data_IF_465074088167
#
_entry.id   IF_465074088167
#
_cell.length_a   1.000
_cell.length_b   1.000
_cell.length_c   1.000
_cell.angle_alpha   90.00
_cell.angle_beta   90.00
_cell.angle_gamma   90.00
#
_symmetry.space_group_name_H-M   'P 1'
#
loop_
_entity.id
_entity.type
_entity.pdbx_description
1 polymer ?
#
# COMPACT_ATOMS: atom_id res chain seq x y z
N UNK A 1 -16.25 -21.20 74.33
CA UNK A 1 -16.11 -21.98 73.51
C UNK A 1 -17.45 -21.69 72.45
N UNK A 2 -18.87 -22.13 72.79
CA UNK A 2 -19.79 -21.74 71.62
C UNK A 2 -20.21 -20.46 71.00
N UNK A 3 -19.01 -19.75 71.33
CA UNK A 3 -19.08 -18.35 70.08
C UNK A 3 -17.94 -18.67 69.20
N UNK A 4 -16.65 -19.01 69.46
CA UNK A 4 -15.89 -19.66 69.05
C UNK A 4 -15.83 -20.56 67.73
N UNK A 5 -16.95 -21.78 68.47
CA UNK A 5 -17.34 -22.47 67.56
C UNK A 5 -18.27 -21.79 66.27
N UNK A 6 -19.59 -21.22 66.73
CA UNK A 6 -19.79 -20.25 66.02
C UNK A 6 -19.39 -19.42 64.63
N UNK A 7 -18.16 -18.79 65.28
CA UNK A 7 -17.20 -17.73 64.24
C UNK A 7 -16.69 -19.32 63.60
N UNK A 8 -16.12 -20.25 63.79
CA UNK A 8 -15.42 -20.92 62.96
C UNK A 8 -16.54 -21.53 61.98
N UNK A 9 -17.59 -21.79 62.12
CA UNK A 9 -18.67 -22.35 61.12
C UNK A 9 -18.50 -21.33 60.24
N UNK A 10 -19.11 -20.21 60.56
CA UNK A 10 -19.22 -18.99 59.53
C UNK A 10 -18.06 -18.63 58.99
N UNK A 11 -17.16 -18.68 59.53
CA UNK A 11 -15.46 -18.56 58.30
C UNK A 11 -15.20 -19.68 57.75
N UNK A 12 -15.77 -21.03 57.87
CA UNK A 12 -15.53 -22.04 56.97
C UNK A 12 -16.97 -22.38 55.81
N UNK A 13 -18.02 -21.79 56.41
CA UNK A 13 -19.30 -21.07 55.08
C UNK A 13 -18.47 -20.45 54.04
N UNK A 14 -18.14 -18.78 54.36
CA UNK A 14 -17.14 -18.35 53.56
C UNK A 14 -16.44 -18.90 52.64
N UNK A 15 -15.90 -19.48 53.49
CA UNK A 15 -14.67 -20.18 52.26
C UNK A 15 -14.75 -21.07 51.59
N UNK A 16 -16.35 -21.66 51.50
CA UNK A 16 -17.29 -22.62 51.08
C UNK A 16 -17.57 -21.61 49.43
N UNK A 17 -18.49 -20.62 50.28
CA UNK A 17 -18.77 -19.53 49.10
C UNK A 17 -17.88 -19.20 48.41
N UNK A 18 -16.76 -18.57 48.44
CA UNK A 18 -15.23 -17.89 48.20
C UNK A 18 -15.31 -19.56 46.56
N UNK A 19 -15.32 -20.91 47.50
CA UNK A 19 -14.67 -21.61 46.12
C UNK A 19 -15.70 -21.26 45.31
N UNK A 20 -16.90 -21.95 45.97
CA UNK A 20 -17.94 -21.93 44.77
C UNK A 20 -18.04 -21.05 43.78
N UNK A 21 -17.73 -19.58 44.52
CA UNK A 21 -17.77 -18.65 43.65
C UNK A 21 -16.32 -18.45 42.20
N UNK A 22 -15.60 -19.14 42.48
CA UNK A 22 -14.10 -19.30 41.85
C UNK A 22 -14.54 -20.33 40.82
N UNK A 23 -15.19 -21.39 41.26
CA UNK A 23 -15.61 -22.19 40.36
C UNK A 23 -16.31 -22.16 39.01
N UNK A 24 -17.71 -21.20 39.83
CA UNK A 24 -18.23 -21.07 38.80
C UNK A 24 -17.97 -19.82 37.95
N UNK A 25 -16.99 -19.11 37.97
CA UNK A 25 -16.31 -18.19 37.57
C UNK A 25 -15.47 -18.68 36.17
N UNK A 26 -14.76 -19.37 36.86
CA UNK A 26 -13.91 -20.92 36.09
C UNK A 26 -14.90 -21.53 34.79
N UNK A 27 -15.96 -22.11 35.01
CA UNK A 27 -17.12 -22.66 33.74
C UNK A 27 -17.65 -21.46 33.31
N UNK A 28 -17.54 -20.63 33.55
CA UNK A 28 -18.10 -19.74 32.55
C UNK A 28 -17.02 -18.91 31.75
N UNK A 29 -16.27 -18.76 31.80
CA UNK A 29 -15.34 -18.29 31.56
C UNK A 29 -14.97 -19.79 30.13
N UNK A 30 -14.49 -21.34 30.56
CA UNK A 30 -14.08 -22.24 29.58
C UNK A 30 -15.68 -22.43 28.56
N UNK A 31 -16.85 -21.82 29.48
CA UNK A 31 -18.43 -22.08 28.16
C UNK A 31 -17.76 -20.33 27.33
N UNK A 32 -17.67 -19.49 28.09
CA UNK A 32 -17.41 -18.69 26.39
C UNK A 32 -16.53 -18.74 25.73
N UNK A 33 -15.06 -19.21 26.01
CA UNK A 33 -13.98 -19.75 25.38
C UNK A 33 -14.82 -20.55 23.97
N UNK A 34 -15.30 -21.77 24.24
CA UNK A 34 -15.80 -22.84 23.65
C UNK A 34 -17.09 -21.87 22.96
N UNK A 35 -17.86 -21.29 23.48
CA UNK A 35 -18.62 -20.57 22.40
C UNK A 35 -18.08 -19.32 21.16
N UNK A 36 -17.02 -19.07 21.94
CA UNK A 36 -16.29 -18.35 20.62
C UNK A 36 -15.17 -18.46 20.07
N UNK A 37 -14.92 -19.74 19.78
CA UNK A 37 -14.32 -20.78 19.25
C UNK A 37 -15.13 -21.52 18.56
N UNK A 38 -16.39 -21.63 18.77
CA UNK A 38 -16.94 -22.16 17.64
C UNK A 38 -17.73 -21.35 16.96
N UNK A 39 -18.08 -20.35 17.85
CA UNK A 39 -18.37 -19.28 16.31
C UNK A 39 -17.28 -18.59 15.60
N UNK A 40 -15.98 -18.79 15.82
CA UNK A 40 -14.93 -18.66 14.95
C UNK A 40 -14.84 -19.73 13.74
N UNK A 41 -15.25 -20.72 14.36
CA UNK A 41 -15.15 -22.03 13.43
C UNK A 41 -16.35 -21.80 12.31
N UNK A 42 -17.79 -21.14 12.91
CA UNK A 42 -18.51 -21.62 11.68
C UNK A 42 -18.54 -20.23 10.69
N UNK A 43 -17.94 -19.34 11.55
CA UNK A 43 -17.83 -18.28 10.49
C UNK A 43 -16.37 -18.79 9.38
N UNK A 44 -15.88 -19.11 9.83
CA UNK A 44 -14.47 -19.26 9.13
C UNK A 44 -15.09 -20.53 7.89
N UNK A 45 -16.06 -21.56 8.53
CA UNK A 45 -16.59 -22.58 7.41
C UNK A 45 -17.53 -21.99 6.26
N UNK A 46 -18.18 -20.88 6.86
CA UNK A 46 -19.06 -20.13 6.00
C UNK A 46 -18.44 -19.15 5.05
N UNK A 47 -17.44 -18.69 5.32
CA UNK A 47 -16.50 -17.76 4.44
C UNK A 47 -15.83 -19.03 3.45
N UNK A 48 -15.43 -20.09 3.80
CA UNK A 48 -14.27 -21.39 2.72
C UNK A 48 -15.64 -21.93 1.85
N UNK A 49 -16.97 -21.87 2.17
CA UNK A 49 -18.06 -22.47 1.12
C UNK A 49 -18.45 -21.28 0.12
N UNK A 50 -18.42 -20.38 1.00
CA UNK A 50 -18.81 -18.74 -0.21
C UNK A 50 -17.68 -18.84 -1.16
N UNK A 51 -16.19 -19.22 -0.88
CA UNK A 51 -15.36 -18.99 -1.31
C UNK A 51 -14.74 -20.24 -2.58
N UNK A 52 -15.74 -21.79 -2.17
CA UNK A 52 -16.02 -22.82 -3.06
C UNK A 52 -17.02 -22.38 -3.86
N UNK A 53 -18.43 -21.70 -3.58
CA UNK A 53 -19.19 -21.61 -4.34
C UNK A 53 -19.30 -20.57 -5.85
N UNK A 54 -17.84 -19.69 -5.31
CA UNK A 54 -17.31 -18.15 -6.09
C UNK A 54 -16.46 -19.15 -6.82
N UNK A 55 -15.50 -19.91 -6.85
CA UNK A 55 -14.41 -20.86 -7.66
C UNK A 55 -15.07 -21.56 -8.31
N UNK A 56 -17.15 -22.30 -8.14
CA UNK A 56 -17.48 -23.58 -9.03
C UNK A 56 -17.92 -22.48 -10.19
N UNK A 57 -18.33 -21.25 -9.56
CA UNK A 57 -19.34 -20.40 -10.97
C UNK A 57 -18.17 -20.25 -11.91
N UNK A 58 -17.30 -19.24 -11.39
CA UNK A 58 -16.17 -19.19 -12.17
C UNK A 58 -15.42 -20.34 -13.12
N UNK A 59 -15.46 -21.15 -12.73
CA UNK A 59 -15.21 -22.41 -13.32
C UNK A 59 -16.03 -22.65 -14.79
N UNK A 60 -17.22 -22.48 -13.99
CA UNK A 60 -18.63 -22.94 -14.73
C UNK A 60 -18.64 -21.73 -16.34
N UNK A 61 -18.22 -20.64 -15.86
CA UNK A 61 -18.30 -19.14 -16.48
C UNK A 61 -17.04 -19.32 -17.46
N UNK A 62 -15.45 -19.93 -17.16
CA UNK A 62 -14.25 -20.36 -18.38
C UNK A 62 -14.98 -21.67 -18.70
N UNK A 63 -15.69 -22.53 -18.56
CA UNK A 63 -15.96 -23.87 -19.61
C UNK A 63 -16.82 -23.00 -20.54
N UNK A 64 -17.94 -22.42 -20.32
CA UNK A 64 -18.88 -21.49 -21.37
C UNK A 64 -18.12 -21.04 -22.21
N UNK A 65 -17.47 -19.87 -21.80
CA UNK A 65 -16.82 -19.25 -22.88
C UNK A 65 -15.88 -19.98 -23.49
N UNK A 66 -14.93 -20.90 -23.11
CA UNK A 66 -14.16 -22.10 -23.91
C UNK A 66 -15.14 -22.92 -24.92
N UNK A 67 -15.97 -23.01 -24.27
CA UNK A 67 -17.05 -23.82 -25.68
C UNK A 67 -17.68 -22.74 -26.87
N UNK A 68 -18.17 -21.95 -26.03
CA UNK A 68 -18.28 -20.70 -27.29
C UNK A 68 -17.18 -20.66 -28.11
N UNK A 69 -16.07 -20.32 -27.85
CA UNK A 69 -14.65 -19.76 -28.29
C UNK A 69 -14.46 -21.15 -29.23
N UNK A 70 -14.64 -22.33 -29.34
CA UNK A 70 -14.42 -23.74 -30.11
C UNK A 70 -15.55 -23.86 -30.90
N UNK A 71 -16.86 -22.36 -30.60
CA UNK A 71 -17.92 -22.85 -32.22
C UNK A 71 -17.65 -21.60 -33.06
N UNK A 72 -16.56 -20.83 -32.29
CA UNK A 72 -16.55 -19.80 -33.90
C UNK A 72 -15.84 -20.57 -35.14
N UNK A 73 -16.81 -20.20 -36.22
CA UNK A 73 -16.23 -20.60 -37.63
C UNK A 73 -14.62 -19.79 -37.65
N UNK A 74 -13.88 -20.55 -38.40
CA UNK A 74 -12.67 -19.66 -38.98
C UNK A 74 -12.62 -18.18 -39.18
N UNK A 75 -13.98 -17.71 -40.27
CA UNK A 75 -13.99 -16.65 -40.65
C UNK A 75 -14.06 -15.45 -39.80
N UNK A 76 -14.35 -15.19 -38.07
CA UNK A 76 -14.24 -14.20 -37.18
C UNK A 76 -13.39 -14.25 -36.66
N UNK A 77 -12.16 -13.92 -37.06
CA UNK A 77 -11.34 -13.27 -35.72
C UNK A 77 -11.14 -12.51 -35.41
N UNK A 78 -12.27 -11.21 -35.48
CA UNK A 78 -12.32 -9.97 -34.01
C UNK A 78 -13.13 -10.74 -33.02
N UNK A 79 -13.90 -11.53 -33.54
CA UNK A 79 -15.26 -12.07 -32.56
C UNK A 79 -13.88 -13.43 -31.71
N UNK A 80 -13.17 -13.96 -31.69
CA UNK A 80 -12.27 -14.87 -31.55
C UNK A 80 -11.12 -14.25 -30.74
N UNK A 81 -10.74 -13.05 -31.05
CA UNK A 81 -10.15 -12.31 -29.91
C UNK A 81 -10.47 -11.50 -28.72
N UNK A 82 -11.14 -11.07 -28.77
CA UNK A 82 -12.76 -10.75 -28.11
C UNK A 82 -12.99 -11.72 -26.56
N UNK A 83 -13.21 -12.73 -27.06
CA UNK A 83 -13.74 -13.85 -26.60
C UNK A 83 -12.68 -14.24 -25.96
N UNK A 84 -11.64 -14.67 -26.49
CA UNK A 84 -10.42 -14.91 -25.86
C UNK A 84 -9.80 -14.21 -24.54
N UNK A 85 -9.71 -12.47 -24.80
CA UNK A 85 -9.24 -11.60 -24.06
C UNK A 85 -10.58 -11.17 -22.63
N UNK A 86 -11.69 -11.91 -23.13
CA UNK A 86 -12.20 -12.09 -21.92
C UNK A 86 -12.28 -13.70 -21.04
N UNK A 87 -11.81 -14.56 -21.56
CA UNK A 87 -11.69 -16.07 -21.06
C UNK A 87 -10.10 -15.68 -20.41
N UNK A 88 -9.76 -14.84 -20.61
CA UNK A 88 -7.92 -14.44 -20.09
C UNK A 88 -8.41 -13.57 -18.85
N UNK A 89 -8.91 -12.55 -19.37
CA UNK A 89 -8.95 -11.69 -17.85
C UNK A 89 -10.03 -12.22 -16.96
N UNK A 90 -10.74 -13.33 -17.06
CA UNK A 90 -11.85 -14.48 -16.18
C UNK A 90 -10.28 -15.24 -15.39
N UNK A 91 -9.50 -15.88 -16.49
CA UNK A 91 -8.50 -16.92 -15.58
C UNK A 91 -7.20 -15.78 -14.77
N UNK A 92 -7.78 -14.63 -14.56
CA UNK A 92 -6.72 -13.81 -13.97
C UNK A 92 -7.51 -13.71 -13.03
N UNK A 93 -8.19 -13.64 -12.63
CA UNK A 93 -9.44 -13.24 -11.92
C UNK A 93 -9.71 -14.70 -10.99
N UNK A 94 -10.13 -15.25 -11.56
CA UNK A 94 -9.87 -16.61 -10.84
C UNK A 94 -8.20 -16.93 -10.04
N UNK A 95 -7.57 -16.52 -10.37
CA UNK A 95 -5.76 -17.31 -10.38
C UNK A 95 -5.46 -16.37 -8.85
N UNK A 96 -5.94 -14.76 -9.05
CA UNK A 96 -6.19 -14.45 -7.99
C UNK A 96 -7.06 -14.19 -6.51
N UNK A 97 -8.14 -15.00 -6.87
CA UNK A 97 -8.70 -15.35 -5.54
C UNK A 97 -7.88 -16.70 -5.74
N UNK A 98 -7.53 -17.66 -6.16
CA UNK A 98 -6.85 -18.78 -5.52
C UNK A 98 -5.68 -18.49 -4.74
N UNK A 99 -4.89 -17.43 -5.30
CA UNK A 99 -4.07 -17.03 -4.90
C UNK A 99 -3.97 -16.59 -3.48
N UNK A 100 -5.06 -15.84 -3.04
CA UNK A 100 -5.52 -15.65 -1.95
C UNK A 100 -6.38 -16.18 -0.50
N UNK A 101 -6.94 -17.50 -1.28
CA UNK A 101 -7.57 -18.96 -0.74
C UNK A 101 -5.98 -19.19 -0.27
N UNK A 102 -4.97 -19.48 -1.01
CA UNK A 102 -3.77 -20.28 -0.72
C UNK A 102 -2.95 -20.09 0.12
N UNK A 103 -2.99 -18.47 0.01
CA UNK A 103 -2.22 -17.24 1.09
C UNK A 103 -2.77 -17.37 2.51
N UNK A 104 -4.29 -17.63 2.72
CA UNK A 104 -4.71 -17.61 3.85
C UNK A 104 -4.90 -18.89 4.36
N UNK A 105 -4.26 -20.11 3.80
CA UNK A 105 -4.64 -21.62 4.04
C UNK A 105 -3.69 -22.26 4.86
N UNK A 106 -2.83 -21.72 6.16
CA UNK A 106 -2.32 -22.18 7.50
C UNK A 106 -3.23 -21.57 8.98
N UNK A 107 -4.57 -21.97 8.90
CA UNK A 107 -5.29 -21.27 9.81
C UNK A 107 -4.90 -22.12 10.88
N UNK A 108 -3.52 -21.61 11.91
CA UNK A 108 -3.03 -22.42 13.08
C UNK A 108 -3.93 -21.85 14.59
N UNK A 109 -4.74 -22.68 15.03
CA UNK A 109 -5.33 -22.00 16.07
C UNK A 109 -4.16 -22.84 17.21
N UNK A 110 -3.75 -21.80 17.69
CA UNK A 110 -2.85 -22.25 19.10
C UNK A 110 -3.44 -21.70 20.66
N UNK A 111 -3.80 -22.24 21.25
CA UNK A 111 -4.13 -22.01 22.63
C UNK A 111 -2.95 -21.67 23.26
N UNK A 112 -2.90 -20.80 23.67
CA UNK A 112 -1.77 -19.92 24.66
C UNK A 112 -2.58 -19.52 25.95
N UNK A 113 -2.37 -20.52 27.26
CA UNK A 113 -3.01 -19.85 28.26
C UNK A 113 -2.50 -18.73 29.13
N UNK A 114 -3.82 -17.99 29.80
CA UNK A 114 -3.11 -16.73 30.17
C UNK A 114 -2.17 -16.90 31.57
N UNK A 115 -0.82 -16.23 30.93
CA UNK A 115 0.11 -17.06 32.24
C UNK A 115 -0.44 -16.24 33.89
N UNK A 116 -0.87 -14.88 33.67
CA UNK A 116 -1.38 -13.70 34.71
C UNK A 116 -2.45 -15.07 35.41
N UNK A 117 -3.54 -15.40 34.95
CA UNK A 117 -4.52 -16.38 35.09
C UNK A 117 -3.63 -17.38 36.11
N UNK A 118 -2.69 -18.12 35.71
CA UNK A 118 -1.77 -19.17 36.29
C UNK A 118 -0.65 -18.67 37.16
N UNK A 119 -0.22 -17.61 37.29
CA UNK A 119 0.55 -16.99 38.33
C UNK A 119 -0.26 -16.54 38.91
N UNK A 120 -1.86 -16.10 39.54
CA UNK A 120 -2.72 -15.39 40.16
C UNK A 120 -2.97 -16.93 40.97
N UNK A 121 -3.55 -17.91 40.37
CA UNK A 121 -4.05 -19.25 40.77
C UNK A 121 -2.91 -19.83 41.52
N UNK A 122 -1.80 -20.19 41.39
CA UNK A 122 -0.68 -20.82 42.01
C UNK A 122 0.24 -19.77 43.10
N UNK A 123 -0.24 -18.82 43.26
CA UNK A 123 0.09 -17.96 44.35
C UNK A 123 -1.05 -17.40 44.99
N UNK A 124 -2.50 -17.76 44.97
CA UNK A 124 -3.59 -18.03 45.88
C UNK A 124 -3.38 -19.52 47.37
N UNK A 125 -2.14 -19.64 47.16
CA UNK A 125 -2.26 -20.66 48.49
C UNK A 125 -2.19 -19.68 49.87
N UNK A 126 -2.31 -18.54 49.45
CA UNK A 126 -3.30 -17.74 51.16
C UNK A 126 -4.38 -17.13 50.73
N UNK A 127 -5.37 -17.95 49.95
CA UNK A 127 -7.08 -17.15 49.23
C UNK A 127 -7.88 -16.57 50.40
N UNK A 128 -7.02 -16.47 51.64
CA UNK A 128 -7.90 -16.30 52.84
C UNK A 128 -7.02 -15.47 54.02
N UNK A 129 -6.49 -14.81 54.55
CA UNK A 129 -6.14 -14.50 56.33
C UNK A 129 -7.28 -14.84 57.69
N UNK A 130 -6.75 -15.58 58.21
CA UNK A 130 -7.58 -16.07 59.80
C UNK A 130 -6.92 -15.18 60.80
N UNK A 131 -7.75 -13.46 60.90
CA UNK A 131 -7.21 -12.45 61.62
C UNK A 131 -7.82 -13.56 63.31
N UNK A 132 -7.23 -13.85 64.15
CA UNK A 132 -7.36 -13.67 65.36
C UNK A 132 -7.27 -12.50 66.33
N UNK A 133 -8.12 -12.12 66.31
CA UNK A 133 -8.16 -10.80 67.80
C UNK A 133 -8.17 -11.66 69.58
N UNK A 134 -7.77 -11.96 69.66
CA UNK A 134 -6.78 -12.10 70.97
C UNK A 134 -7.05 -10.76 71.95
N UNK A 135 -8.01 -10.46 72.28
CA UNK A 135 -8.21 -9.47 74.12
C UNK A 135 -7.29 -10.18 74.58
N UNK A 136 -5.83 -9.99 74.37
CA UNK A 136 -4.95 -10.03 75.91
C UNK A 136 -6.01 -9.67 77.15
N UNK A 137 -6.78 -10.18 77.69
CA UNK A 137 -7.21 -10.17 79.11
C UNK A 137 -5.91 -9.80 79.90
N UNK A 138 -5.77 -8.24 79.80
CA UNK A 138 -4.45 -7.38 81.16
C UNK A 138 -5.39 -8.33 82.18
N UNK A 139 -4.17 -8.84 83.11
CA UNK A 139 -4.32 -8.93 84.14
C UNK A 139 -4.89 -7.78 84.97
N UNK A 140 -5.48 -7.56 85.62
CA UNK A 140 -6.50 -6.30 86.03
C UNK A 140 -5.39 -5.54 86.90
N UNK A 141 -4.62 -4.34 86.16
CA UNK A 141 -4.10 -3.23 87.09
C UNK A 141 -4.96 -2.69 87.76
N UNK A 142 -4.18 -2.71 89.35
CA UNK A 142 -4.83 -1.84 90.13
C UNK A 142 -5.05 -0.62 89.87
N UNK A 143 -5.94 0.37 90.10
CA UNK A 143 -6.14 1.77 90.06
C UNK A 143 -5.36 2.37 90.82
N UNK A 144 -4.27 3.50 90.13
CA UNK A 144 -4.18 4.55 90.78
C UNK A 144 -4.47 6.01 90.28
N UNK A 145 -5.55 6.79 90.69
CA UNK A 145 -5.82 7.81 90.23
C UNK A 145 -4.22 8.82 90.55
N UNK A 146 -4.34 9.79 89.18
CA UNK A 146 -4.10 11.09 89.74
C UNK A 146 -4.38 12.21 88.75
N UNK A 147 -5.51 13.08 89.18
CA UNK A 147 -5.60 14.46 88.84
C UNK A 147 -4.51 15.01 88.01
N UNK A 148 -5.13 15.62 86.54
CA UNK A 148 -4.36 17.61 86.58
C UNK A 148 -5.26 17.63 84.78
N UNK A 149 -5.50 18.32 85.48
CA UNK A 149 -7.17 19.50 84.30
C UNK A 149 -5.75 20.73 83.32
N UNK A 150 -6.81 20.80 82.00
CA UNK A 150 -7.31 21.91 81.12
C UNK A 150 -6.69 21.37 79.74
N UNK A 151 -7.11 22.00 79.07
CA UNK A 151 -8.34 22.94 78.18
C UNK A 151 -7.55 23.75 77.06
N UNK A 152 -7.65 22.89 75.72
CA UNK A 152 -8.70 23.94 74.96
C UNK A 152 -8.24 23.78 73.16
N UNK A 153 -9.44 24.03 72.53
CA UNK A 153 -10.28 23.32 71.22
C UNK A 153 -9.96 24.82 70.38
N UNK A 154 -10.37 24.99 69.42
CA UNK A 154 -9.99 24.47 67.60
C UNK A 154 -9.69 25.35 66.82
N UNK A 155 -10.00 24.64 66.06
CA UNK A 155 -10.12 25.14 64.16
C UNK A 155 -8.88 25.27 62.99
N UNK A 156 -9.13 25.42 61.91
CA UNK A 156 -9.56 24.84 60.86
C UNK A 156 -9.46 25.31 59.79
N UNK A 157 -9.23 25.01 58.45
CA UNK A 157 -9.55 25.23 57.16
C UNK A 157 -8.33 25.97 56.42
N UNK A 158 -7.83 25.69 54.87
CA UNK A 158 -8.53 24.92 53.69
C UNK A 158 -7.47 25.56 52.29
N UNK A 159 -7.62 24.74 52.09
CA UNK A 159 -7.32 24.42 50.13
C UNK A 159 -6.05 25.61 49.59
N UNK A 160 -6.20 25.12 48.07
CA UNK A 160 -5.47 25.99 47.07
C UNK A 160 -4.07 26.06 46.83
N UNK A 161 -3.50 26.27 45.76
CA UNK A 161 -3.47 26.54 44.43
C UNK A 161 -2.07 25.95 44.07
N UNK A 162 -2.37 25.45 42.47
CA UNK A 162 -0.94 24.64 41.42
C UNK A 162 -0.84 26.29 40.71
N UNK A 163 1.27 26.47 40.56
CA UNK A 163 1.55 26.94 40.11
C UNK A 163 2.31 27.14 38.77
N UNK A 164 1.63 27.40 37.55
CA UNK A 164 1.69 27.61 36.35
C UNK A 164 3.63 28.20 36.04
N UNK A 165 4.51 27.24 35.29
CA UNK A 165 5.26 28.10 34.47
C UNK A 165 5.69 27.28 33.00
N UNK A 166 5.05 27.83 31.73
CA UNK A 166 6.04 28.51 30.66
C UNK A 166 6.81 28.52 30.28
N UNK A 167 6.94 28.06 28.65
CA UNK A 167 7.80 28.46 27.99
C UNK A 167 9.63 27.88 27.89
N UNK A 168 9.53 27.96 26.59
CA UNK A 168 10.74 28.07 25.84
C UNK A 168 11.49 26.81 24.91
N UNK A 169 11.13 27.03 23.61
CA UNK A 169 11.57 27.65 22.06
C UNK A 169 12.85 27.57 22.44
N UNK A 170 13.17 26.69 21.80
CA UNK A 170 14.41 26.99 20.02
C UNK A 170 14.55 26.89 19.59
N UNK A 171 14.39 28.34 18.92
CA UNK A 171 15.12 28.03 16.85
C UNK A 171 16.28 28.36 17.41
N UNK A 172 17.31 27.31 15.96
CA UNK A 172 18.40 27.39 16.18
C UNK A 172 18.12 27.77 14.21
N UNK A 173 19.02 28.68 13.73
CA UNK A 173 19.15 28.82 12.14
C UNK A 173 20.60 28.31 11.98
N UNK A 174 20.72 27.62 11.18
CA UNK A 174 22.05 27.64 10.33
C UNK A 174 22.02 28.40 8.71
N UNK A 175 22.68 29.09 9.05
CA UNK A 175 23.17 29.38 7.35
C UNK A 175 23.74 28.93 6.49
N UNK A 176 23.40 29.01 5.53
CA UNK A 176 23.82 28.33 4.17
C UNK A 176 25.07 29.53 3.32
N UNK A 177 26.05 29.43 3.12
CA UNK A 177 26.65 30.16 1.73
C UNK A 177 26.66 29.31 0.58
N UNK A 178 26.64 30.04 -0.10
CA UNK A 178 26.57 30.19 -1.82
C UNK A 178 28.16 30.15 -2.05
N UNK A 179 28.45 29.55 -3.29
CA UNK A 179 29.04 30.46 -4.12
C UNK A 179 28.79 30.28 -5.92
N UNK A 180 28.36 31.04 -6.07
CA UNK A 180 28.80 31.24 -7.70
C UNK A 180 29.86 31.03 -8.08
N UNK A 181 30.36 30.65 -9.10
CA UNK A 181 30.95 31.27 -10.43
C UNK A 181 31.26 30.26 -11.37
N UNK A 182 30.99 29.99 -12.68
CA UNK A 182 31.46 30.02 -13.95
C UNK A 182 32.80 29.33 -13.85
N UNK A 183 33.10 28.66 -14.78
CA UNK A 183 34.34 28.50 -16.19
C UNK A 183 34.10 28.09 -17.29
N UNK A 184 33.61 28.34 -18.55
CA UNK A 184 34.16 27.66 -19.82
C UNK A 184 35.24 27.02 -19.67
N UNK A 185 35.23 26.14 -20.11
CA UNK A 185 36.59 25.68 -21.92
C UNK A 185 36.29 24.43 -22.26
N UNK A 186 36.31 24.59 -23.51
CA UNK A 186 36.55 23.37 -24.41
C UNK A 186 37.52 24.10 -25.43
N UNK A 187 38.58 23.41 -25.82
CA UNK A 187 38.39 22.34 -27.01
C UNK A 187 39.52 21.04 -27.06
N UNK A 188 39.29 19.89 -27.92
CA UNK A 188 39.51 20.02 -29.24
C UNK A 188 39.44 18.59 -29.51
N UNK A 189 39.21 18.20 -30.95
CA UNK A 189 39.53 16.70 -31.42
C UNK A 189 41.22 16.15 -31.38
N UNK A 190 41.23 15.07 -31.03
CA UNK A 190 42.01 14.11 -31.59
C UNK A 190 41.86 12.95 -31.90
N UNK A 191 42.06 12.23 -33.60
CA UNK A 191 41.84 11.06 -33.49
C UNK A 191 43.47 10.23 -33.58
N UNK A 192 42.82 9.14 -34.13
CA UNK A 192 44.14 8.13 -33.76
C UNK A 192 43.64 6.70 -33.61
N UNK A 193 43.79 5.77 -34.22
CA UNK A 193 44.45 4.34 -34.71
C UNK A 193 44.33 3.45 -33.80
N UNK A 194 43.74 2.21 -33.98
CA UNK A 194 44.24 0.78 -34.05
C UNK A 194 44.76 0.55 -33.32
N UNK A 195 44.67 -0.40 -31.78
CA UNK A 195 45.53 -1.76 -31.93
C UNK A 195 44.17 -2.43 -30.86
N UNK A 196 44.51 -3.70 -31.61
CA UNK A 196 43.68 -4.97 -30.82
C UNK A 196 45.15 -5.70 -30.08
N UNK A 197 44.99 -6.18 -28.67
CA UNK A 197 44.90 -7.16 -28.87
C UNK A 197 44.17 -8.16 -27.37
N UNK A 198 43.58 -9.25 -27.54
CA UNK A 198 43.47 -10.01 -26.21
C UNK A 198 41.79 -10.80 -25.78
N UNK A 199 42.45 -11.64 -26.24
CA UNK A 199 41.45 -13.08 -25.88
C UNK A 199 41.21 -13.17 -24.36
N UNK A 200 40.45 -12.88 -24.11
CA UNK A 200 40.29 -13.10 -22.45
C UNK A 200 38.78 -13.89 -22.19
N UNK A 201 38.59 -15.30 -21.61
CA UNK A 201 37.50 -16.33 -21.28
C UNK A 201 36.75 -15.58 -20.60
N UNK A 202 35.50 -15.53 -20.07
CA UNK A 202 34.58 -15.02 -19.49
C UNK A 202 34.13 -16.39 -19.01
N UNK A 203 34.75 -17.08 -17.83
CA UNK A 203 33.69 -17.86 -17.75
C UNK A 203 32.35 -16.99 -16.69
N UNK A 204 31.67 -18.01 -17.03
CA UNK A 204 29.87 -17.82 -16.31
C UNK A 204 29.87 -18.07 -15.23
N UNK A 205 29.93 -16.63 -14.25
CA UNK A 205 29.50 -16.56 -13.03
C UNK A 205 27.90 -16.45 -12.53
N UNK A 206 27.26 -17.61 -12.28
CA UNK A 206 25.57 -17.62 -11.76
C UNK A 206 25.40 -16.91 -10.56
N UNK A 207 25.09 -15.68 -11.33
CA UNK A 207 24.26 -14.96 -10.03
C UNK A 207 23.05 -15.16 -9.82
N UNK A 208 22.37 -15.56 -8.86
CA UNK A 208 21.33 -15.48 -8.13
C UNK A 208 20.39 -14.78 -8.44
N UNK A 209 19.32 -15.04 -8.78
CA UNK A 209 17.47 -14.13 -8.99
C UNK A 209 17.49 -13.75 -7.44
N UNK A 210 17.60 -12.46 -6.84
CA UNK A 210 17.04 -11.65 -6.41
C UNK A 210 15.39 -11.95 -6.54
N UNK A 211 14.53 -12.70 -5.74
CA UNK A 211 13.06 -12.71 -6.03
C UNK A 211 12.56 -10.77 -5.72
N UNK A 212 12.69 -10.09 -6.82
CA UNK A 212 11.72 -8.37 -6.05
C UNK A 212 10.25 -9.11 -4.98
N UNK A 213 10.72 -8.75 -4.23
CA UNK A 213 9.35 -8.45 -3.27
C UNK A 213 8.34 -7.93 -3.31
N UNK A 214 7.34 -7.90 -3.51
CA UNK A 214 5.70 -6.93 -3.36
C UNK A 214 5.27 -6.40 -4.42
N UNK A 215 4.82 -7.14 -5.25
CA UNK A 215 3.87 -6.15 -5.81
C UNK A 215 2.35 -6.71 -5.43
N UNK A 216 1.53 -5.56 -4.69
CA UNK A 216 0.15 -6.21 -4.01
C UNK A 216 -0.95 -5.50 -5.22
N UNK A 217 -1.36 -6.30 -6.02
CA UNK A 217 -2.28 -5.95 -7.38
C UNK A 217 -3.79 -5.37 -6.45
N UNK A 218 -3.73 -4.07 -7.15
CA UNK A 218 -5.23 -3.22 -5.97
C UNK A 218 -6.23 -3.87 -6.56
N UNK A 219 -7.74 -4.07 -5.51
CA UNK A 219 -8.03 -5.48 -5.77
C UNK A 219 -9.25 -4.70 -7.09
N UNK A 220 -9.27 -6.04 -7.78
CA UNK A 220 -10.01 -5.77 -9.19
C UNK A 220 -11.26 -5.53 -8.89
N UNK A 221 -12.09 -4.41 -8.85
CA UNK A 221 -12.97 -4.18 -8.90
C UNK A 221 -14.29 -4.83 -9.37
N UNK A 222 -15.66 -5.12 -9.20
CA UNK A 222 -16.65 -6.14 -9.79
C UNK A 222 -16.05 -5.97 -11.35
N UNK A 223 -16.61 -6.95 -12.23
CA UNK A 223 -17.08 -6.50 -13.43
C UNK A 223 -18.69 -6.15 -13.72
N UNK A 224 -18.79 -4.93 -14.62
CA UNK A 224 -20.37 -4.75 -15.06
C UNK A 224 -21.00 -3.35 -14.09
N UNK A 225 -20.04 -3.01 -13.51
CA UNK A 225 -20.63 -1.42 -13.21
C UNK A 225 -20.77 -0.86 -14.46
N UNK A 226 -21.79 -0.87 -15.06
CA UNK A 226 -22.12 0.40 -15.99
C UNK A 226 -21.65 2.03 -14.98
N UNK A 227 -20.30 2.30 -15.43
CA UNK A 227 -20.14 3.81 -15.30
C UNK A 227 -20.99 4.87 -15.96
N UNK A 228 -22.11 5.24 -15.31
CA UNK A 228 -23.26 6.28 -15.67
C UNK A 228 -22.27 7.13 -15.72
N UNK A 229 -21.98 8.57 -16.61
CA UNK A 229 -21.00 9.56 -16.30
C UNK A 229 -22.38 10.54 -15.54
N UNK A 230 -22.37 10.41 -14.36
CA UNK A 230 -23.14 11.81 -13.76
C UNK A 230 -23.45 13.28 -13.99
N UNK A 231 -22.01 13.78 -14.64
CA UNK A 231 -22.03 15.01 -14.57
C UNK A 231 -21.20 15.37 -15.71
N UNK A 232 -20.50 16.12 -16.36
CA UNK A 232 -19.67 16.40 -16.73
C UNK A 232 -18.93 17.72 -16.56
N UNK A 233 -17.65 18.10 -16.74
CA UNK A 233 -17.33 19.78 -16.16
C UNK A 233 -16.15 19.96 -17.21
N UNK A 234 -15.90 21.03 -17.87
CA UNK A 234 -15.25 21.90 -18.75
C UNK A 234 -14.31 22.30 -18.43
N UNK A 235 -13.13 22.46 -18.67
CA UNK A 235 -11.98 23.30 -18.06
C UNK A 235 -11.11 23.68 -19.20
N UNK A 236 -11.07 24.92 -18.93
CA UNK A 236 -9.58 25.65 -19.76
C UNK A 236 -8.16 25.23 -19.34
N UNK A 237 -7.64 24.49 -20.34
CA UNK A 237 -5.92 24.42 -20.34
C UNK A 237 -5.16 25.12 -21.51
N UNK A 238 -5.93 26.15 -21.97
CA UNK A 238 -4.93 27.19 -22.47
C UNK A 238 -4.58 27.96 -21.43
N UNK A 239 -2.69 28.32 -21.81
CA UNK A 239 -2.45 29.03 -20.96
C UNK A 239 -1.70 30.55 -22.37
N UNK A 240 -1.34 31.54 -21.53
CA UNK A 240 -0.95 32.35 -21.93
C UNK A 240 0.15 31.97 -23.36
N UNK A 241 0.18 32.26 -24.57
CA UNK A 241 1.22 31.94 -25.30
C UNK A 241 1.07 30.99 -26.37
N UNK A 242 0.27 30.18 -25.54
CA UNK A 242 -0.53 28.81 -26.83
C UNK A 242 -0.88 29.48 -28.16
N UNK A 243 -0.19 29.06 -29.29
CA UNK A 243 -0.61 29.92 -30.55
C UNK A 243 -1.60 29.19 -31.55
N UNK A 244 -2.32 28.06 -31.06
CA UNK A 244 -3.04 26.89 -31.33
C UNK A 244 -4.08 26.65 -30.33
N UNK A 245 -5.39 26.10 -31.13
CA UNK A 245 -6.35 24.96 -30.24
C UNK A 245 -5.32 24.18 -29.26
N UNK A 246 -6.00 23.92 -28.29
CA UNK A 246 -5.53 22.85 -27.21
C UNK A 246 -6.05 21.46 -27.95
N UNK A 247 -5.07 21.01 -27.90
CA UNK A 247 -5.21 19.25 -28.80
C UNK A 247 -4.72 18.30 -27.94
N UNK A 248 -5.49 17.87 -26.85
CA UNK A 248 -5.19 16.77 -26.02
C UNK A 248 -5.10 15.43 -26.35
N UNK A 249 -3.88 15.09 -26.49
CA UNK A 249 -3.36 13.51 -26.99
C UNK A 249 -2.86 12.50 -25.92
N UNK A 250 -3.13 13.28 -24.66
CA UNK A 250 -2.58 12.21 -23.65
C UNK A 250 -2.65 12.83 -22.05
N UNK A 251 -3.05 12.07 -20.92
CA UNK A 251 -3.47 12.75 -19.77
C UNK A 251 -2.42 11.35 -19.55
N UNK A 252 -1.61 11.79 -17.73
CA UNK A 252 -1.14 10.85 -17.00
C UNK A 252 -1.15 11.27 -15.23
N UNK A 253 -1.14 10.36 -14.76
CA UNK A 253 -1.06 11.12 -13.47
C UNK A 253 0.27 10.16 -12.71
N UNK A 254 1.08 10.71 -12.37
CA UNK A 254 2.57 10.34 -11.72
C UNK A 254 1.53 9.48 -10.08
N UNK A 255 2.87 9.01 -9.70
CA UNK A 255 2.75 7.79 -8.30
C UNK A 255 2.22 8.94 -6.95
N UNK A 256 2.90 10.31 -7.40
CA UNK A 256 2.73 11.25 -5.92
C UNK A 256 0.95 12.13 -6.80
N UNK A 257 0.41 11.89 -7.77
CA UNK A 257 -1.05 12.44 -8.01
C UNK A 257 -0.73 13.50 -8.63
N UNK A 258 0.40 13.84 -9.47
CA UNK A 258 0.44 15.19 -9.61
C UNK A 258 -0.74 14.52 -11.54
N UNK A 259 -1.27 15.89 -11.97
CA UNK A 259 -1.83 15.56 -13.21
C UNK A 259 -0.98 16.04 -14.54
N UNK A 260 -0.80 15.38 -15.23
CA UNK A 260 0.10 15.85 -16.37
C UNK A 260 -0.81 15.78 -18.25
N UNK A 261 -0.90 16.75 -18.63
CA UNK A 261 -1.28 16.28 -20.17
C UNK A 261 -0.42 16.61 -21.50
N UNK A 262 -0.71 16.10 -22.43
CA UNK A 262 0.16 16.54 -23.42
C UNK A 262 -0.73 17.97 -24.69
N UNK A 263 0.10 18.35 -24.99
CA UNK A 263 -1.16 19.53 -25.77
C UNK A 263 -0.47 19.53 -26.97
N UNK A 264 -0.80 18.77 -28.25
CA UNK A 264 -0.08 18.35 -29.67
C UNK A 264 0.22 19.57 -30.32
N UNK A 265 -1.16 20.46 -30.59
CA UNK A 265 -0.99 21.62 -31.58
C UNK A 265 -0.08 22.67 -30.57
N UNK A 266 0.25 22.86 -29.76
CA UNK A 266 1.38 24.14 -28.82
C UNK A 266 2.24 23.31 -28.31
N UNK A 267 2.60 21.97 -29.11
CA UNK A 267 3.82 21.40 -29.04
C UNK A 267 4.31 21.45 -27.42
N UNK A 268 3.72 21.07 -26.24
CA UNK A 268 3.63 21.21 -24.61
C UNK A 268 3.72 20.06 -23.84
N UNK A 269 3.98 19.82 -23.00
CA UNK A 269 3.24 19.26 -21.52
C UNK A 269 2.88 20.19 -20.19
N UNK A 270 1.68 20.23 -20.15
CA UNK A 270 0.95 21.00 -18.72
C UNK A 270 0.80 20.42 -17.59
N UNK A 271 1.78 20.69 -16.51
CA UNK A 271 0.83 20.12 -15.33
C UNK A 271 -0.12 20.89 -14.52
N UNK A 272 -0.98 20.08 -14.50
CA UNK A 272 -2.40 20.23 -13.46
C UNK A 272 -2.79 20.62 -12.17
N UNK A 273 -3.22 21.49 -11.74
CA UNK A 273 -3.25 21.21 -10.37
C UNK A 273 -4.75 20.61 -9.77
N UNK A 274 -5.12 20.25 -8.85
CA UNK A 274 -6.21 19.55 -8.24
C UNK A 274 -7.54 20.62 -8.95
N UNK A 275 -7.23 22.02 -9.32
CA UNK A 275 -8.47 22.28 -9.56
C UNK A 275 -8.58 21.96 -11.49
N UNK A 276 -7.77 21.28 -11.78
CA UNK A 276 -7.55 21.54 -13.22
C UNK A 276 -6.70 22.55 -14.05
N UNK A 277 -6.88 23.31 -13.20
CA UNK A 277 -5.67 24.46 -13.81
C UNK A 277 -4.30 24.28 -14.09
N UNK A 278 -3.64 24.64 -15.47
CA UNK A 278 -2.18 24.40 -15.57
C UNK A 278 -1.91 25.74 -14.54
N UNK A 279 -0.99 24.80 -13.97
CA UNK A 279 0.33 25.39 -13.52
C UNK A 279 1.78 25.44 -13.90
N UNK A 280 2.39 24.65 -14.33
CA UNK A 280 3.55 24.75 -15.02
C UNK A 280 3.37 24.21 -16.52
N UNK A 281 4.11 24.83 -17.12
CA UNK A 281 4.49 23.64 -18.51
C UNK A 281 5.75 23.38 -18.86
N UNK A 282 6.01 22.88 -20.09
CA UNK A 282 7.24 22.61 -20.56
C UNK A 282 6.83 22.84 -22.20
N UNK A 283 8.12 23.21 -23.11
CA UNK A 283 7.59 23.63 -24.40
C UNK A 283 8.90 22.00 -24.87
N UNK A 284 8.36 21.47 -25.85
CA UNK A 284 8.82 20.23 -26.39
C UNK A 284 8.90 20.79 -28.07
N UNK A 285 10.04 20.42 -28.70
CA UNK A 285 10.78 20.64 -29.94
C UNK A 285 9.57 20.35 -31.02
N UNK A 286 8.66 19.33 -30.55
CA UNK A 286 8.01 19.31 -31.49
C UNK A 286 6.51 18.28 -30.71
N UNK A 287 5.51 17.95 -31.98
CA UNK A 287 4.42 17.20 -31.56
C UNK A 287 4.22 16.53 -30.22
N UNK A 288 4.19 16.04 -28.79
CA UNK A 288 3.84 14.99 -27.71
C UNK A 288 2.57 14.54 -28.42
N UNK A 289 2.37 13.03 -28.20
CA UNK A 289 1.79 11.88 -28.90
C UNK A 289 1.08 11.25 -27.86
N UNK A 290 1.63 10.74 -26.96
CA UNK A 290 1.52 10.10 -25.71
C UNK A 290 2.51 10.03 -24.80
N UNK A 291 1.99 9.39 -23.52
CA UNK A 291 2.58 10.03 -22.25
C UNK A 291 2.09 8.94 -21.46
N UNK A 292 3.60 8.39 -20.33
CA UNK A 292 3.39 7.49 -19.46
C UNK A 292 3.74 7.88 -17.74
N UNK A 293 3.60 7.33 -16.69
CA UNK A 293 4.15 7.73 -15.93
C UNK A 293 5.43 6.55 -15.61
N UNK A 294 6.52 6.71 -15.23
CA UNK A 294 7.25 5.79 -14.72
C UNK A 294 7.74 5.94 -13.67
N UNK A 295 7.58 6.66 -12.59
CA UNK A 295 7.57 6.51 -11.47
C UNK A 295 7.34 7.94 -10.64
N UNK A 296 7.26 8.05 -9.46
CA UNK A 296 6.77 9.59 -8.43
C UNK A 296 6.98 10.59 -9.36
N UNK A 297 7.92 10.85 -10.05
CA UNK A 297 8.37 12.34 -10.32
C UNK A 297 8.40 12.34 -11.91
N UNK A 298 8.87 10.83 -12.48
CA UNK A 298 9.61 10.73 -14.11
C UNK A 298 8.36 10.23 -14.63
N UNK A 299 7.96 11.05 -15.83
CA UNK A 299 6.87 10.86 -17.10
C UNK A 299 7.88 10.58 -18.03
N UNK A 300 7.50 9.57 -19.21
CA UNK A 300 8.26 9.29 -20.54
C UNK A 300 6.81 10.20 -21.33
N UNK A 301 7.44 10.81 -22.48
CA UNK A 301 6.61 11.54 -23.63
C UNK A 301 7.22 10.85 -24.86
N UNK A 302 6.16 10.36 -25.39
CA UNK A 302 6.28 10.25 -27.24
C UNK A 302 6.79 11.89 -28.12
N UNK A 303 7.43 12.18 -28.47
CA UNK A 303 7.89 13.32 -29.10
C UNK A 303 8.24 13.38 -30.74
N UNK A 304 7.78 14.08 -31.77
CA UNK A 304 7.66 13.87 -33.11
C UNK A 304 7.47 12.76 -33.36
N UNK A 305 8.30 12.37 -34.18
CA UNK A 305 8.38 10.94 -34.95
C UNK A 305 9.08 10.06 -34.29
N UNK A 306 10.39 10.32 -33.66
CA UNK A 306 11.13 8.98 -33.05
C UNK A 306 12.16 9.13 -31.59
N UNK A 307 11.27 10.35 -30.90
CA UNK A 307 12.18 10.83 -29.88
C UNK A 307 11.09 10.53 -28.29
N UNK A 308 11.42 9.50 -27.54
CA UNK A 308 11.02 9.95 -25.90
C UNK A 308 11.82 10.47 -24.95
N UNK A 309 10.85 11.82 -24.58
CA UNK A 309 11.37 12.77 -23.53
C UNK A 309 10.82 12.90 -22.09
N UNK A 310 11.91 12.61 -21.52
CA UNK A 310 11.92 12.14 -20.06
C UNK A 310 11.62 13.29 -19.25
N UNK A 311 10.29 13.78 -18.54
CA UNK A 311 10.18 15.09 -17.98
C UNK A 311 10.15 15.12 -16.37
N UNK A 312 10.84 15.38 -15.81
CA UNK A 312 10.70 15.21 -14.25
C UNK A 312 9.68 16.38 -13.98
N UNK A 313 9.12 15.57 -12.65
CA UNK A 313 8.20 16.64 -11.64
C UNK A 313 8.76 16.90 -11.44
N UNK A 314 9.19 18.29 -10.31
CA UNK A 314 9.63 18.91 -8.97
C UNK A 314 9.20 19.89 -8.62
N UNK A 315 8.79 20.11 -7.22
CA UNK A 315 8.19 21.35 -6.88
C UNK A 315 7.46 22.09 -7.80
N UNK A 316 6.54 21.57 -7.94
CA UNK A 316 5.61 21.86 -9.53
C UNK A 316 6.16 22.62 -10.85
N UNK A 317 7.20 22.05 -11.24
CA UNK A 317 7.72 23.05 -11.94
C UNK A 317 7.77 21.02 -13.06
N UNK A 318 8.03 21.78 -14.35
CA UNK A 318 8.63 20.93 -15.21
C UNK A 318 10.09 20.82 -15.64
N UNK A 319 10.68 19.77 -15.46
CA UNK A 319 12.55 20.21 -16.17
C UNK A 319 12.49 18.83 -17.02
N UNK A 320 12.99 19.03 -18.19
CA UNK A 320 13.49 18.44 -19.08
C UNK A 320 14.97 17.33 -18.64
N UNK A 321 14.51 16.09 -18.29
CA UNK A 321 15.50 15.47 -18.05
C UNK A 321 16.29 14.79 -18.86
N UNK A 322 16.31 13.58 -19.71
CA UNK A 322 17.01 13.35 -20.87
C UNK A 322 16.12 13.45 -21.99
N UNK A 323 16.93 12.39 -23.16
CA UNK A 323 16.11 12.42 -24.45
C UNK A 323 16.58 11.04 -25.28
N UNK A 324 15.89 9.81 -25.21
CA UNK A 324 15.83 8.67 -25.91
C UNK A 324 15.42 8.95 -27.48
N UNK A 325 16.35 8.57 -28.20
CA UNK A 325 16.15 8.85 -29.81
C UNK A 325 15.91 7.59 -29.98
N UNK A 326 14.95 6.87 -30.84
CA UNK A 326 14.35 5.58 -31.60
C UNK A 326 15.22 5.36 -33.38
N UNK A 327 15.09 4.49 -33.49
CA UNK A 327 15.21 3.94 -35.17
C UNK A 327 13.79 3.79 -35.57
N UNK A 328 13.09 4.26 -35.08
CA UNK A 328 11.89 3.82 -35.63
C UNK A 328 10.56 4.58 -34.70
N UNK A 329 9.23 4.88 -35.77
CA UNK A 329 8.15 5.73 -35.40
C UNK A 329 7.65 5.99 -33.94
N UNK A 330 7.50 6.54 -33.45
CA UNK A 330 6.78 6.39 -31.61
C UNK A 330 5.65 7.21 -31.47
N UNK A 331 4.63 6.41 -31.85
CA UNK A 331 3.00 6.78 -31.50
C UNK A 331 2.64 6.29 -30.21
N UNK A 332 3.01 5.76 -29.65
CA UNK A 332 1.86 4.95 -28.18
C UNK A 332 3.42 4.75 -27.12
N UNK A 333 2.94 4.73 -25.71
CA UNK A 333 3.93 4.49 -25.29
C UNK A 333 3.41 4.39 -23.51
N UNK A 334 3.66 3.38 -23.16
CA UNK A 334 3.54 2.66 -22.03
C UNK A 334 4.67 2.05 -21.31
N UNK A 335 4.41 2.30 -19.42
CA UNK A 335 5.37 1.84 -18.47
C UNK A 335 5.00 0.07 -17.59
N UNK A 336 5.71 -0.72 -17.55
CA UNK A 336 5.30 -1.60 -16.68
C UNK A 336 6.46 -2.43 -16.76
N UNK A 337 7.02 -2.83 -14.94
CA UNK A 337 7.76 -3.77 -14.75
C UNK A 337 9.39 -2.99 -14.75
N UNK A 338 9.62 -1.55 -15.00
CA UNK A 338 10.91 -0.89 -15.30
C UNK A 338 10.94 -1.17 -16.77
N UNK A 339 10.03 -1.19 -17.75
CA UNK A 339 10.29 -1.32 -19.43
C UNK A 339 9.51 -0.24 -20.02
N UNK A 340 9.69 0.26 -20.94
CA UNK A 340 8.76 1.23 -21.61
C UNK A 340 8.17 -0.13 -22.90
N UNK A 341 7.21 0.44 -23.41
CA UNK A 341 6.38 -0.60 -24.49
C UNK A 341 5.76 0.13 -25.42
N UNK A 342 6.52 0.40 -26.46
CA UNK A 342 6.67 1.52 -27.52
C UNK A 342 6.30 1.17 -28.58
N UNK A 343 5.08 2.06 -29.16
CA UNK A 343 4.31 1.45 -30.95
C UNK A 343 4.30 2.15 -31.65
N UNK A 344 5.12 2.06 -32.87
CA UNK A 344 5.29 2.96 -34.21
C UNK A 344 3.75 2.42 -34.60
N UNK A 345 2.64 2.03 -34.28
CA UNK A 345 1.54 1.64 -34.89
C UNK A 345 1.06 0.29 -35.84
N UNK A 346 2.62 -0.02 -35.91
CA UNK A 346 2.17 -1.37 -36.75
C UNK A 346 3.01 -2.49 -35.82
N UNK A 347 4.02 -2.47 -34.90
CA UNK A 347 5.16 -3.29 -34.07
C UNK A 347 4.71 -2.55 -32.62
N UNK A 348 4.84 -3.29 -31.75
CA UNK A 348 5.56 -2.85 -30.40
C UNK A 348 6.60 -3.07 -30.08
N UNK A 349 7.75 -2.30 -29.32
CA UNK A 349 8.94 -2.65 -28.97
C UNK A 349 9.10 -2.39 -27.69
N UNK A 350 9.58 -3.93 -26.66
CA UNK A 350 10.25 -3.38 -25.70
C UNK A 350 11.42 -2.66 -25.35
N UNK A 351 11.44 -1.58 -24.69
CA UNK A 351 12.93 -1.39 -24.36
C UNK A 351 12.84 -1.15 -22.66
N UNK A 352 14.22 -0.82 -22.20
CA UNK A 352 14.24 -0.17 -20.87
C UNK A 352 14.25 0.82 -20.47
N UNK A 353 14.12 1.43 -19.68
CA UNK A 353 13.93 2.75 -19.23
C UNK A 353 15.08 3.53 -19.52
N UNK A 354 16.75 2.75 -19.52
CA UNK A 354 17.35 3.57 -19.80
C UNK A 354 17.75 3.98 -21.38
N UNK A 355 16.87 3.22 -22.07
CA UNK A 355 16.83 3.15 -23.82
C UNK A 355 17.43 2.00 -24.26
N UNK A 356 17.41 0.70 -23.74
CA UNK A 356 18.30 -0.11 -25.00
C UNK A 356 16.93 -0.73 -25.35
N UNK A 357 16.90 -1.12 -26.12
CA UNK A 357 16.07 -2.34 -26.83
C UNK A 357 16.03 -3.51 -26.64
N UNK A 358 14.79 -4.30 -26.15
CA UNK A 358 15.15 -5.27 -25.49
C UNK A 358 15.23 -6.38 -26.61
N UNK A 359 13.64 -6.40 -27.21
CA UNK A 359 13.38 -7.00 -28.72
C UNK A 359 11.82 -6.29 -29.19
N UNK A 360 11.56 -6.35 -30.32
CA UNK A 360 10.39 -6.38 -31.19
C UNK A 360 9.43 -7.61 -30.48
N UNK A 361 8.39 -7.10 -29.78
CA UNK A 361 7.43 -8.03 -29.38
C UNK A 361 6.54 -8.31 -30.45
N UNK A 362 6.01 -7.54 -31.28
CA UNK A 362 5.18 -7.65 -32.43
C UNK A 362 5.58 -7.09 -33.62
N UNK A 363 5.24 -7.70 -35.01
CA UNK A 363 5.34 -6.78 -36.15
C UNK A 363 3.75 -7.21 -36.76
N UNK A 364 2.85 -6.15 -37.27
CA UNK A 364 2.04 -6.46 -38.03
C UNK A 364 2.32 -6.60 -39.76
N UNK A 365 1.67 -7.99 -39.63
CA UNK A 365 2.01 -8.54 -40.84
C UNK A 365 1.10 -7.67 -42.41
N UNK A 366 0.54 -7.06 -42.21
CA UNK A 366 -0.02 -5.72 -43.07
C UNK A 366 0.72 -5.46 -43.84
N UNK A 367 1.29 -6.37 -44.83
CA UNK A 367 1.81 -5.79 -45.77
C UNK A 367 2.08 -4.00 -47.11
N UNK A 368 1.19 -3.45 -45.80
CA UNK A 368 0.91 -1.93 -45.68
C UNK A 368 3.02 -1.45 -45.64
N UNK A 369 3.82 -1.40 -46.87
CA UNK A 369 4.70 -0.76 -46.94
C UNK A 369 4.37 0.42 -47.25
N UNK A 370 4.83 1.12 -45.85
CA UNK A 370 4.79 2.47 -45.41
C UNK A 370 5.94 2.71 -45.91
N UNK A 371 6.11 2.51 -47.47
CA UNK A 371 7.87 2.90 -48.21
C UNK A 371 7.80 4.36 -48.63
N UNK A 372 8.38 5.32 -48.17
CA UNK A 372 9.06 6.63 -48.82
C UNK A 372 7.94 7.69 -49.35
N UNK A 373 7.56 8.49 -48.30
CA UNK A 373 7.01 9.73 -48.64
C UNK A 373 7.32 10.83 -48.20
N UNK A 374 8.24 10.96 -47.13
CA UNK A 374 8.82 12.03 -46.70
C UNK A 374 10.31 11.62 -46.63
N UNK A 375 11.15 12.20 -47.30
CA UNK A 375 12.74 12.58 -47.43
C UNK A 375 12.36 13.79 -48.09
#
# INVERSE_FOLDING_TARGET
MKSLEKSYKRTLEEINELRKTINDALDQLEKNTKKELDTLLETTKKSIQTDIENCTESIKNITCLKEDWMRIKEKNESLKFIKYRKCLVHSIKVEAVLQEITTQNEMKLIFKPDTTIQQNLSTLSGLGQIFSSEKKIQPAQKITQNLVTRQNKPEASSQSDPGNQTTSRLKENISIPDPSSSRKNRPGNQTSDLTMPGQVSNQVSSSSHQLVQGYQPAAVSKPDQIIKVKSSKRYSVKIKGDKYTCFITSICETASGELLITDLDNCKVKLLDQTYKVVAHCDLPSDPRSMCSIDSSLVAVTVGYNQVHFIRVTNGQLIKDRILKLQHSCFGIAHQHGNLYITDGEALYLYTVDGRLVREMYKGTSGYNAGNHYS
#
